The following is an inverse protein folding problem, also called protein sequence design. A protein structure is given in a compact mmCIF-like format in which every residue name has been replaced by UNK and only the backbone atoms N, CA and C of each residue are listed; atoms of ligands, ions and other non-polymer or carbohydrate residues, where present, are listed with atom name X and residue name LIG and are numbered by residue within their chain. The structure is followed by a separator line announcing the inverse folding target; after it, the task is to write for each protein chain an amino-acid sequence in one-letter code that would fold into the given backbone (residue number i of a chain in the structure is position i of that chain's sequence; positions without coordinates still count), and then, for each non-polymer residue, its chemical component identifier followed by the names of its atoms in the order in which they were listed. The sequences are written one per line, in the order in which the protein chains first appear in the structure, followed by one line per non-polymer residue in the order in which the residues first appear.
data_IF_084803635476
#
_entry.id   IF_084803635476
#
_cell.length_a   1.000
_cell.length_b   1.000
_cell.length_c   1.000
_cell.angle_alpha   90.00
_cell.angle_beta   90.00
_cell.angle_gamma   90.00
#
_symmetry.space_group_name_H-M   'P 1'
#
loop_
_entity.id
_entity.type
_entity.pdbx_description
1 polymer ?
#
# COMPACT_ATOMS: atom_id res chain seq x y z
N UNK A 1 -22.50 -18.45 -23.98
CA UNK A 1 -22.61 -16.84 -23.39
C UNK A 1 -22.04 -16.86 -22.62
N UNK A 2 -20.79 -15.94 -22.25
CA UNK A 2 -20.25 -15.94 -20.96
C UNK A 2 -21.06 -15.34 -19.84
N UNK A 3 -20.00 -16.22 -18.12
CA UNK A 3 -20.09 -15.81 -17.08
C UNK A 3 -18.90 -15.07 -16.88
N UNK A 4 -18.91 -13.66 -16.82
CA UNK A 4 -17.62 -13.39 -17.38
C UNK A 4 -18.35 -11.95 -15.87
N UNK A 5 -17.92 -12.33 -15.07
CA UNK A 5 -17.72 -11.46 -13.62
C UNK A 5 -16.94 -11.63 -13.06
N UNK A 6 -16.10 -10.64 -13.18
CA UNK A 6 -14.92 -10.24 -12.14
C UNK A 6 -14.76 -10.81 -10.79
N UNK A 7 -13.52 -10.81 -10.60
CA UNK A 7 -13.03 -11.54 -9.53
C UNK A 7 -13.28 -10.76 -8.30
N UNK A 8 -14.11 -11.38 -7.29
CA UNK A 8 -14.59 -11.33 -5.69
C UNK A 8 -14.77 -9.86 -5.23
N UNK A 9 -15.43 -9.96 -4.13
CA UNK A 9 -16.17 -8.76 -3.37
C UNK A 9 -14.65 -8.33 -2.37
N UNK A 10 -14.80 -7.01 -2.43
CA UNK A 10 -14.07 -6.33 -1.63
C UNK A 10 -13.78 -7.03 0.10
N UNK A 11 -13.02 -7.75 0.34
CA UNK A 11 -12.66 -8.25 1.40
C UNK A 11 -12.63 -7.49 2.44
N UNK A 12 -13.60 -7.56 3.42
CA UNK A 12 -13.65 -6.64 4.29
C UNK A 12 -13.14 -7.04 5.77
N UNK A 13 -11.75 -7.45 5.51
CA UNK A 13 -10.85 -8.09 6.39
C UNK A 13 -10.56 -7.10 7.93
N UNK A 14 -10.92 -6.05 7.38
CA UNK A 14 -10.68 -5.34 8.79
C UNK A 14 -12.26 -5.12 9.40
N UNK A 15 -13.07 -5.56 9.00
CA UNK A 15 -14.52 -5.34 9.49
C UNK A 15 -14.32 -5.94 10.76
N UNK A 16 -14.45 -5.49 12.45
CA UNK A 16 -14.16 -5.88 13.38
C UNK A 16 -12.69 -5.50 14.10
N UNK A 17 -12.16 -5.35 13.37
CA UNK A 17 -10.80 -4.78 14.09
C UNK A 17 -10.98 -3.92 14.92
N UNK A 18 -10.41 -4.08 16.76
CA UNK A 18 -10.51 -3.32 17.66
C UNK A 18 -10.43 -1.73 17.18
N UNK A 19 -9.25 -1.63 16.22
CA UNK A 19 -9.02 -0.39 16.13
C UNK A 19 -10.09 0.65 15.44
N UNK A 20 -10.63 1.81 15.98
CA UNK A 20 -11.63 2.51 14.65
C UNK A 20 -11.22 2.82 13.78
N UNK A 21 -9.52 3.04 13.79
CA UNK A 21 -9.18 3.51 12.04
C UNK A 21 -8.83 2.59 11.37
N UNK A 22 -8.60 1.40 11.84
CA UNK A 22 -8.92 -0.22 11.07
C UNK A 22 -9.67 -0.45 10.91
N UNK A 23 -11.28 -0.60 11.49
CA UNK A 23 -12.20 -0.77 11.27
C UNK A 23 -13.13 0.36 10.27
N UNK A 24 -12.78 1.63 10.45
CA UNK A 24 -13.23 2.21 9.17
C UNK A 24 -12.75 2.48 7.79
N UNK A 25 -11.47 1.63 7.42
CA UNK A 25 -10.80 1.24 6.24
C UNK A 25 -11.50 0.16 5.89
N UNK A 26 -12.63 -0.99 6.05
CA UNK A 26 -13.62 -1.49 5.58
C UNK A 26 -14.28 -1.24 4.91
N UNK A 27 -14.64 0.20 4.97
CA UNK A 27 -15.93 1.06 4.08
C UNK A 27 -15.16 1.57 2.68
N UNK A 28 -13.67 1.05 2.63
CA UNK A 28 -12.84 1.56 1.27
C UNK A 28 -12.93 1.19 -0.04
N UNK A 29 -12.70 1.07 -1.15
CA UNK A 29 -12.70 0.37 -2.12
C UNK A 29 -11.66 -0.56 -2.42
N UNK A 30 -10.92 -0.51 -1.20
CA UNK A 30 -9.31 -1.31 -1.35
C UNK A 30 -9.50 -2.90 -0.43
N UNK A 31 -9.18 -3.74 -1.23
CA UNK A 31 -8.76 -4.87 -0.19
C UNK A 31 -8.12 -4.82 0.89
N UNK A 32 -7.98 -3.91 1.78
CA UNK A 32 -6.65 -3.98 2.92
C UNK A 32 -6.61 -5.32 3.63
N UNK A 33 -5.28 -5.84 4.15
CA UNK A 33 -4.99 -6.88 4.81
C UNK A 33 -4.34 -5.89 6.44
N UNK A 34 -4.65 -6.37 7.53
CA UNK A 34 -4.21 -6.65 8.58
C UNK A 34 -2.50 -6.66 8.25
N UNK A 35 -1.77 -6.15 9.23
CA UNK A 35 -0.22 -6.58 9.33
C UNK A 35 -0.44 -7.99 9.72
N UNK A 36 0.45 -8.55 9.14
CA UNK A 36 0.64 -10.08 9.04
C UNK A 36 1.62 -11.28 8.01
N UNK A 37 2.02 -12.39 8.52
CA UNK A 37 2.41 -13.25 7.68
C UNK A 37 1.95 -13.50 5.72
N UNK A 38 0.46 -13.56 5.72
CA UNK A 38 -0.67 -13.73 4.74
C UNK A 38 -0.30 -11.96 3.80
N UNK A 39 -0.67 -11.39 3.75
CA UNK A 39 -0.08 -10.21 2.89
C UNK A 39 1.25 -9.84 2.21
N UNK A 40 2.25 -11.23 2.86
CA UNK A 40 3.43 -10.71 2.37
C UNK A 40 3.96 -12.14 1.18
N UNK A 41 2.95 -13.31 2.58
CA UNK A 41 3.33 -14.27 1.11
C UNK A 41 2.64 -14.28 0.48
N UNK A 42 1.35 -13.84 0.34
CA UNK A 42 0.76 -13.39 -0.87
C UNK A 42 1.55 -12.80 -2.06
N UNK A 43 1.88 -11.74 -1.64
CA UNK A 43 2.81 -10.54 -2.26
C UNK A 43 4.20 -11.47 -3.06
N UNK A 44 4.71 -12.91 -2.03
CA UNK A 44 5.35 -13.33 -2.66
C UNK A 44 4.92 -14.54 -3.85
N UNK A 45 3.75 -14.90 -3.50
CA UNK A 45 3.08 -15.68 -4.61
C UNK A 45 3.04 -14.86 -6.02
N UNK A 46 2.35 -13.28 -6.13
CA UNK A 46 1.87 -13.11 -7.00
C UNK A 46 2.80 -12.16 -7.95
N UNK A 47 3.88 -12.06 -7.09
CA UNK A 47 4.72 -11.39 -7.38
C UNK A 47 4.41 -10.01 -7.51
N UNK A 48 4.05 -9.30 -6.69
CA UNK A 48 3.18 -8.02 -6.54
C UNK A 48 4.22 -7.15 -5.14
N UNK A 49 4.50 -5.68 -5.35
CA UNK A 49 5.41 -5.09 -3.81
C UNK A 49 3.70 -5.15 -3.01
N UNK A 50 4.21 -4.58 -2.11
CA UNK A 50 3.20 -4.33 -1.21
C UNK A 50 3.17 -2.71 -0.86
N UNK A 51 1.84 -2.33 -0.94
CA UNK A 51 1.93 -0.82 -0.45
C UNK A 51 1.51 -0.58 1.38
N UNK A 52 2.25 -0.51 2.09
CA UNK A 52 1.64 -0.34 3.42
C UNK A 52 1.14 1.22 3.78
N UNK A 53 0.66 1.36 4.69
CA UNK A 53 -0.42 2.26 5.22
C UNK A 53 0.24 2.11 6.33
N UNK A 54 0.75 3.24 6.82
CA UNK A 54 0.39 3.43 8.67
C UNK A 54 -0.08 5.05 8.75
N UNK A 55 -0.92 4.46 10.00
CA UNK A 55 -1.60 5.87 10.45
C UNK A 55 -2.46 5.73 11.91
N UNK A 56 -3.31 6.59 12.45
CA UNK A 56 -3.65 6.31 14.14
C UNK A 56 -5.00 7.08 13.71
N UNK A 57 -6.17 6.44 14.48
CA UNK A 57 -7.25 6.90 14.35
C UNK A 57 -7.69 8.80 15.15
N UNK A 58 -5.93 9.01 15.64
CA UNK A 58 -5.86 10.43 16.31
C UNK A 58 -5.55 11.68 14.75
N UNK A 59 -4.93 10.88 13.96
CA UNK A 59 -4.15 11.71 13.09
C UNK A 59 -4.93 12.03 11.89
N UNK A 60 -5.25 13.42 11.84
CA UNK A 60 -5.88 14.05 11.13
C UNK A 60 -5.48 13.98 9.46
N UNK A 61 -3.82 14.14 9.07
CA UNK A 61 -3.38 13.47 7.39
C UNK A 61 -4.42 12.49 7.39
N UNK A 62 -4.38 11.45 8.38
CA UNK A 62 -4.38 10.35 7.91
C UNK A 62 -5.89 10.30 7.52
N UNK A 63 -7.12 10.72 7.69
CA UNK A 63 -8.26 10.42 7.46
C UNK A 63 -7.95 11.44 6.46
N UNK A 64 -7.35 12.62 6.12
CA UNK A 64 -7.68 13.35 4.92
C UNK A 64 -6.98 12.67 3.17
N UNK A 65 -5.87 11.89 3.93
CA UNK A 65 -5.66 10.73 3.10
C UNK A 65 -7.22 9.42 2.37
N UNK A 66 -7.38 9.12 3.54
CA UNK A 66 -8.16 7.78 3.70
C UNK A 66 -9.77 8.35 2.53
N UNK A 67 -10.32 9.65 3.12
CA UNK A 67 -10.86 10.20 2.76
C UNK A 67 -10.61 10.73 1.20
N UNK A 68 -9.64 11.31 1.04
CA UNK A 68 -9.15 11.98 -0.46
C UNK A 68 -8.42 11.05 -1.38
N UNK A 69 -7.99 10.06 -0.91
CA UNK A 69 -7.07 9.60 -1.92
C UNK A 69 -7.02 7.70 -1.96
N UNK A 70 -7.31 7.25 -0.47
CA UNK A 70 -7.75 5.86 -0.55
C UNK A 70 -9.12 5.42 -0.69
N UNK A 71 -10.32 6.79 -1.05
CA UNK A 71 -11.96 6.45 -1.22
C UNK A 71 -11.77 6.67 -3.01
N UNK A 72 -10.84 7.30 -3.35
CA UNK A 72 -10.64 7.31 -5.37
C UNK A 72 -11.26 5.99 -5.89
N UNK A 73 -11.26 5.86 -6.72
CA UNK A 73 -11.91 4.35 -7.29
C UNK A 73 -10.69 4.43 -8.48
N UNK A 74 -9.71 5.33 -8.44
CA UNK A 74 -8.93 5.38 -9.79
C UNK A 74 -7.57 4.77 -9.05
N UNK A 75 -7.18 5.00 -7.87
CA UNK A 75 -6.57 4.70 -7.07
C UNK A 75 -7.02 2.98 -6.62
N UNK A 76 -8.03 2.92 -5.95
CA UNK A 76 -8.52 1.51 -5.42
C UNK A 76 -7.88 0.33 -6.91
N UNK A 77 -8.78 0.59 -7.70
CA UNK A 77 -7.91 0.04 -9.01
C UNK A 77 -6.71 -0.16 -9.26
N UNK A 78 -5.55 0.73 -9.39
CA UNK A 78 -4.14 0.49 -9.38
C UNK A 78 -3.84 -0.53 -8.33
N UNK A 79 -4.59 0.16 -6.87
CA UNK A 79 -4.05 -0.96 -5.64
C UNK A 79 -4.31 -2.69 -6.19
N UNK A 80 -5.44 -2.72 -6.48
CA UNK A 80 -6.04 -4.08 -6.55
C UNK A 80 -5.32 -4.45 -7.86
N UNK A 81 -5.05 -4.02 -8.68
CA UNK A 81 -4.13 -4.74 -10.25
C UNK A 81 -2.65 -5.23 -9.53
N UNK A 82 -2.15 -3.93 -8.86
CA UNK A 82 -1.04 -4.07 -8.74
C UNK A 82 0.02 -4.37 -7.21
N UNK A 83 -0.72 -4.01 -6.71
CA UNK A 83 -0.23 -4.57 -5.16
C UNK A 83 -0.91 -5.02 -4.34
N UNK A 84 -0.23 -5.44 -3.14
CA UNK A 84 -1.08 -6.48 -1.79
C UNK A 84 -1.01 -5.10 -1.18
N UNK A 85 -1.97 -4.25 -0.50
CA UNK A 85 -2.42 -3.46 0.22
C UNK A 85 -2.56 -3.76 1.87
N UNK A 86 -1.52 -2.92 2.89
CA UNK A 86 -1.62 -3.67 4.02
C UNK A 86 -1.98 -2.03 4.78
N UNK A 87 -2.63 -2.26 5.82
CA UNK A 87 -2.99 -0.99 6.73
C UNK A 87 -2.70 -1.60 7.94
N UNK A 88 -2.27 -0.52 8.78
CA UNK A 88 -1.65 -0.67 9.99
C UNK A 88 -2.10 0.64 11.25
N UNK A 89 -2.45 0.52 12.10
CA UNK A 89 -2.76 1.42 13.28
C UNK A 89 -1.10 1.01 14.05
N UNK A 90 -0.94 2.38 14.25
CA UNK A 90 0.35 2.72 14.94
C UNK A 90 0.20 2.53 16.56
N UNK A 91 -0.91 2.60 16.65
CA UNK A 91 -1.43 2.86 18.31
C UNK A 91 -1.62 1.43 18.76
N UNK A 92 -1.44 0.17 17.53
CA UNK A 92 -1.08 -1.46 17.86
C UNK A 92 -0.62 -1.91 17.48
N UNK A 93 0.27 -1.10 16.63
CA UNK A 93 1.54 -1.78 16.55
C UNK A 93 2.75 -0.89 16.13
N UNK A 94 3.25 -0.11 17.13
CA UNK A 94 4.27 1.21 17.71
C UNK A 94 5.80 -0.06 16.79
N UNK A 95 6.20 -1.01 17.09
CA UNK A 95 7.52 -1.46 16.97
C UNK A 95 7.41 -1.27 15.13
N UNK A 96 6.00 -1.70 13.84
CA UNK A 96 6.11 -1.64 12.68
C UNK A 96 6.24 0.21 12.58
N UNK A 97 5.21 0.69 12.86
CA UNK A 97 5.28 2.18 12.89
C UNK A 97 7.15 3.01 12.97
N UNK A 98 7.38 2.44 14.35
CA UNK A 98 9.01 2.95 14.16
C UNK A 98 9.78 2.61 13.55
N UNK A 99 9.75 1.35 12.74
CA UNK A 99 10.64 0.58 11.64
C UNK A 99 10.57 1.17 10.68
N UNK A 100 9.55 1.56 9.99
CA UNK A 100 8.79 2.43 8.58
C UNK A 100 9.05 3.58 8.78
N UNK A 101 9.18 4.21 9.53
CA UNK A 101 9.76 5.56 9.87
C UNK A 101 10.63 5.93 9.62
N UNK A 102 12.01 4.81 10.04
CA UNK A 102 13.51 4.94 10.24
C UNK A 102 13.92 4.25 8.74
N UNK A 103 13.06 3.08 8.13
CA UNK A 103 12.78 3.26 6.24
C UNK A 103 12.77 4.41 5.36
N UNK A 104 11.49 4.59 5.48
CA UNK A 104 11.22 5.57 4.40
C UNK A 104 12.06 7.15 5.05
N UNK A 105 12.20 7.43 6.17
CA UNK A 105 13.15 8.66 6.14
C UNK A 105 14.90 8.48 5.54
N UNK A 106 14.76 7.24 6.15
CA UNK A 106 16.51 7.05 5.03
C UNK A 106 16.56 7.19 3.95
N UNK A 107 15.33 6.71 3.02
CA UNK A 107 14.99 6.74 1.75
C UNK A 107 15.07 8.09 1.24
N UNK A 108 13.67 8.65 1.62
CA UNK A 108 13.04 10.19 1.40
C UNK A 108 13.65 11.46 1.89
N UNK A 109 14.17 11.00 3.62
CA UNK A 109 14.03 12.09 4.24
C UNK A 109 12.69 12.66 4.39
N UNK A 110 11.56 11.70 4.53
CA UNK A 110 10.21 12.10 4.67
C UNK A 110 9.95 11.36 5.99
N UNK A 111 9.39 11.64 6.88
CA UNK A 111 8.58 11.02 8.06
C UNK A 111 7.19 11.98 8.64
N UNK A 112 6.45 10.79 9.12
CA UNK A 112 5.59 11.39 10.10
C UNK A 112 3.93 10.57 9.50
N UNK A 113 2.87 10.98 9.82
CA UNK A 113 1.52 10.49 9.48
C UNK A 113 0.91 11.25 8.44
N UNK A 114 0.36 10.84 7.68
CA UNK A 114 0.01 8.79 7.18
C UNK A 114 1.38 8.40 6.66
N UNK A 115 2.21 7.49 6.97
CA UNK A 115 3.25 6.75 6.80
C UNK A 115 2.88 6.04 5.42
N UNK A 116 3.36 6.14 4.13
CA UNK A 116 3.15 4.93 2.78
C UNK A 116 4.33 4.57 2.73
N UNK A 117 4.33 3.39 2.51
CA UNK A 117 6.17 2.68 2.42
C UNK A 117 5.18 1.76 1.36
N UNK A 118 6.62 1.47 0.60
CA UNK A 118 6.45 0.40 -1.16
C UNK A 118 7.52 -0.57 -0.50
N UNK A 119 7.25 -1.86 -0.34
CA UNK A 119 8.05 -3.14 0.32
C UNK A 119 7.99 -4.02 -0.99
N UNK A 120 9.37 -4.09 -0.79
CA UNK A 120 9.37 -5.95 -1.01
C UNK A 120 8.57 -7.02 -0.66
N UNK A 121 8.65 -8.46 -1.05
CA UNK A 121 7.60 -9.51 -0.29
C UNK A 121 8.56 -9.77 0.63
N UNK A 122 10.00 -9.41 0.99
CA UNK A 122 10.27 -9.71 2.12
C UNK A 122 10.16 -8.63 3.64
N UNK A 123 9.51 -7.41 2.94
CA UNK A 123 8.77 -6.37 4.07
C UNK A 123 10.23 -5.21 3.84
N UNK A 124 11.31 -5.23 3.20
CA UNK A 124 12.46 -4.26 3.10
C UNK A 124 11.31 -2.60 2.36
N UNK A 125 11.64 -1.88 3.13
CA UNK A 125 11.05 -0.88 2.28
C UNK A 125 11.80 -0.75 1.07
N UNK A 126 11.79 0.10 -0.01
CA UNK A 126 12.59 0.28 -1.23
C UNK A 126 12.05 2.34 -1.73
N UNK A 127 10.73 2.17 -1.70
CA UNK A 127 10.15 3.79 -1.54
C UNK A 127 9.01 4.11 -0.24
N UNK A 128 8.85 5.16 -0.01
CA UNK A 128 8.30 5.84 0.50
C UNK A 128 7.86 7.33 0.68
N UNK A 129 6.62 7.47 1.67
CA UNK A 129 6.62 8.96 1.49
C UNK A 129 5.32 9.48 2.73
N UNK A 130 4.77 10.40 3.06
CA UNK A 130 3.73 10.68 3.60
C UNK A 130 2.54 10.99 3.15
N UNK A 131 2.41 11.82 2.68
CA UNK A 131 0.59 12.14 2.26
C UNK A 131 1.33 12.06 0.63
N UNK A 132 0.25 11.62 -0.30
CA UNK A 132 0.29 11.66 -1.19
C UNK A 132 -1.18 12.03 -1.89
N UNK A 133 -1.73 13.48 -2.52
CA UNK A 133 -2.90 13.58 -3.40
C UNK A 133 -3.61 12.00 -4.26
N UNK A 134 -4.54 12.14 -4.79
CA UNK A 134 -5.05 11.21 -5.50
C UNK A 134 -4.60 11.64 -6.93
N UNK A 135 -4.68 12.64 -7.44
CA UNK A 135 -3.80 13.38 -8.56
C UNK A 135 -2.91 14.09 -8.69
N UNK A 136 -2.16 14.25 -10.00
CA UNK A 136 -1.39 15.12 -9.78
C UNK A 136 -1.68 16.87 -9.99
N UNK A 137 -1.25 17.86 -9.03
CA UNK A 137 -1.33 19.26 -8.39
C UNK A 137 -0.23 19.83 -7.49
N UNK A 138 -0.66 21.07 -7.78
CA UNK A 138 0.91 21.89 -7.06
C UNK A 138 2.35 21.39 -7.67
N UNK A 139 2.54 20.65 -8.31
CA UNK A 139 4.07 20.97 -8.76
C UNK A 139 4.20 19.22 -8.18
N UNK A 140 3.66 18.14 -7.71
CA UNK A 140 4.05 17.08 -6.80
C UNK A 140 2.85 16.02 -7.71
N UNK A 141 3.39 15.15 -7.88
CA UNK A 141 2.87 14.09 -8.99
C UNK A 141 1.88 13.29 -7.67
N UNK A 142 0.52 12.97 -8.47
CA UNK A 142 -0.71 12.03 -7.81
C UNK A 142 0.00 11.01 -7.25
N UNK A 143 -1.14 10.53 -6.36
CA UNK A 143 -0.77 8.90 -5.97
C UNK A 143 -1.01 8.00 -6.94
N UNK A 144 -2.08 8.24 -7.87
CA UNK A 144 -1.85 7.43 -9.26
C UNK A 144 -0.61 6.93 -10.41
N UNK A 145 -0.42 8.13 -10.47
CA UNK A 145 1.24 8.58 -11.17
C UNK A 145 2.08 7.49 -10.00
N UNK A 146 2.03 8.27 -8.99
CA UNK A 146 3.28 7.28 -8.07
C UNK A 146 3.28 5.95 -7.91
N UNK A 147 1.97 5.54 -7.95
CA UNK A 147 1.65 3.86 -8.02
C UNK A 147 1.92 2.74 -9.43
N UNK A 148 1.40 4.05 -10.38
CA UNK A 148 1.87 3.34 -11.88
C UNK A 148 3.10 3.05 -12.36
N UNK A 149 3.84 4.03 -11.63
CA UNK A 149 5.87 3.95 -11.84
C UNK A 149 6.34 3.40 -11.13
N UNK A 150 5.93 2.96 -9.71
CA UNK A 150 6.43 2.39 -9.12
C UNK A 150 6.34 0.56 -9.35
N UNK A 151 4.88 0.27 -9.37
CA UNK A 151 4.44 -1.26 -10.31
C UNK A 151 5.39 -1.63 -10.98
N UNK A 152 5.44 -0.41 -12.28
CA UNK A 152 6.12 -0.79 -13.28
C UNK A 152 7.42 -1.07 -12.95
N UNK A 153 8.45 0.38 -12.24
CA UNK A 153 9.82 -0.15 -11.67
C UNK A 153 10.03 -1.37 -11.41
N UNK A 154 9.01 -1.75 -10.30
CA UNK A 154 9.05 -3.25 -9.44
C UNK A 154 9.03 -4.26 -10.71
N UNK A 155 8.21 -4.37 -11.55
CA UNK A 155 8.53 -5.79 -12.62
C UNK A 155 9.39 -5.84 -13.60
N UNK A 156 9.74 -4.70 -14.30
CA UNK A 156 11.10 -4.71 -14.98
C UNK A 156 12.23 -5.07 -14.13
N UNK A 157 12.51 -4.64 -12.86
CA UNK A 157 13.32 -4.84 -12.17
C UNK A 157 13.39 -7.02 -11.32
N UNK A 158 12.44 -6.80 -11.83
CA UNK A 158 12.03 -8.11 -11.92
C UNK A 158 12.25 -9.39 -12.71
N UNK A 159 12.15 -8.44 -13.99
CA UNK A 159 11.87 -9.14 -15.40
C UNK A 159 13.72 -9.41 -15.80
N UNK A 160 14.15 -8.33 -15.20
CA UNK A 160 15.82 -8.50 -15.58
C UNK A 160 16.47 -9.57 -14.37
N UNK A 161 16.39 -9.62 -13.46
CA UNK A 161 16.74 -10.53 -12.78
C UNK A 161 16.40 -12.35 -13.00
N UNK A 162 15.39 -11.77 -13.60
CA UNK A 162 14.88 -13.53 -14.20
C UNK A 162 15.70 -14.19 -15.02
N UNK A 163 15.76 -12.78 -16.14
CA UNK A 163 16.41 -12.59 -17.52
C UNK A 163 17.72 -13.35 -16.93
N UNK A 164 18.72 -12.73 -16.45
CA UNK A 164 20.26 -12.92 -15.84
C UNK A 164 19.68 -14.10 -14.92
N UNK A 165 19.37 -14.82 -14.30
CA UNK A 165 19.19 -15.94 -13.32
C UNK A 165 19.19 -17.35 -14.64
N UNK A 166 18.64 -17.25 -15.95
CA UNK A 166 18.45 -17.97 -16.94
C UNK A 166 19.66 -18.03 -17.85
N UNK A 167 20.16 -17.07 -17.45
CA UNK A 167 22.00 -17.45 -18.94
C UNK A 167 22.93 -18.07 -17.65
N UNK A 168 22.65 -18.22 -16.37
CA UNK A 168 23.59 -19.29 -15.75
C UNK A 168 23.01 -20.34 -15.91
#
# INVERSE_FOLDING_TARGET
MGDDRPVGPSGHRLKGAASGYLASASEQPIDWYPWGPEPFELARRIHRPILLDIGAAWCHWCHVMDEGTYSDPGVAEILAREYVAVKVDRDERPEIDRRYQQEVGALTGEGGWPLTAFLDANGAAFFGGTYFPPTDGHGRPGFRRVLTEIARLFRDEGDRVRETTRQV
#
